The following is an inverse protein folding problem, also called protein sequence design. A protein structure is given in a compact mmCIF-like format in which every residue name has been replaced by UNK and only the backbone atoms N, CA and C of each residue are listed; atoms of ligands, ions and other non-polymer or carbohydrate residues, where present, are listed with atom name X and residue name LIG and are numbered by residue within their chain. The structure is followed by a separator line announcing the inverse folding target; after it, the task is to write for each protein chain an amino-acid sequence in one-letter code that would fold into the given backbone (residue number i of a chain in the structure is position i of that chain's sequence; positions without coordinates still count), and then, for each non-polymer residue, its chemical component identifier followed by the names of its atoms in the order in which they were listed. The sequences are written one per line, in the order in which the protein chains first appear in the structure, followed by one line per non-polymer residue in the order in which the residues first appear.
data_IF_439602559482
#
_entry.id   IF_439602559482
#
_cell.length_a   1.000
_cell.length_b   1.000
_cell.length_c   1.000
_cell.angle_alpha   90.00
_cell.angle_beta   90.00
_cell.angle_gamma   90.00
#
_symmetry.space_group_name_H-M   'P 1'
#
loop_
_entity.id
_entity.type
_entity.pdbx_description
1 polymer ?
#
# COMPACT_ATOMS: atom_id res chain seq x y z
N UNK A 1 11.73 -3.29 -12.96
CA UNK A 1 12.37 -3.17 -11.82
C UNK A 1 10.96 -3.24 -10.86
N UNK A 2 10.47 -3.24 -9.69
CA UNK A 2 9.79 -3.37 -8.79
C UNK A 2 9.66 -2.01 -8.09
N UNK A 3 8.57 -2.08 -7.42
CA UNK A 3 8.97 -0.87 -6.47
C UNK A 3 7.37 -1.97 -5.20
N UNK A 4 7.67 -1.82 -3.97
CA UNK A 4 7.03 -2.06 -3.01
C UNK A 4 6.81 -0.74 -2.06
N UNK A 5 5.63 -0.31 -1.32
CA UNK A 5 5.46 0.52 -0.47
C UNK A 5 4.69 0.11 0.44
N UNK A 6 4.98 0.83 1.50
CA UNK A 6 3.61 1.05 2.93
C UNK A 6 3.78 2.27 3.01
N UNK A 7 2.64 2.87 3.43
CA UNK A 7 2.51 4.07 4.44
C UNK A 7 1.63 3.91 5.04
N UNK A 8 1.39 4.47 6.27
CA UNK A 8 0.61 4.90 7.03
C UNK A 8 0.49 6.79 7.62
N UNK A 9 -0.86 6.73 7.41
CA UNK A 9 -1.18 8.33 7.44
C UNK A 9 -1.62 8.56 9.39
N UNK A 10 -1.05 8.89 9.83
CA UNK A 10 -1.98 9.23 11.20
C UNK A 10 -2.57 11.04 11.19
N UNK A 11 -2.84 11.30 12.44
CA UNK A 11 -3.49 12.62 12.98
C UNK A 11 -2.72 13.44 11.93
N UNK A 12 -3.28 14.45 11.72
CA UNK A 12 -2.68 16.04 11.60
C UNK A 12 -1.65 15.16 10.16
N UNK A 13 -1.56 13.94 9.64
CA UNK A 13 -0.53 13.75 8.51
C UNK A 13 -1.12 13.50 7.03
N UNK A 14 -0.61 14.00 5.99
CA UNK A 14 -0.64 13.88 4.39
C UNK A 14 0.64 12.69 3.71
N UNK A 15 0.30 12.07 4.07
CA UNK A 15 2.04 10.81 2.97
C UNK A 15 1.34 10.52 1.58
N UNK A 16 2.06 11.50 0.55
CA UNK A 16 1.85 11.63 -0.43
C UNK A 16 3.46 10.68 -1.26
N UNK A 17 3.19 9.28 -1.46
CA UNK A 17 3.89 8.14 -1.78
C UNK A 17 3.72 7.65 -3.58
N UNK A 18 4.14 7.20 -4.09
CA UNK A 18 4.02 6.57 -4.67
C UNK A 18 5.42 6.31 -6.09
N UNK A 19 5.68 5.75 -6.82
CA UNK A 19 6.59 5.34 -8.17
C UNK A 19 6.64 6.20 -9.58
N UNK A 20 7.34 6.14 -9.75
CA UNK A 20 7.62 6.69 -11.79
C UNK A 20 8.59 5.29 -12.20
N UNK A 21 7.87 4.37 -13.20
CA UNK A 21 8.53 3.80 -14.00
C UNK A 21 8.44 3.99 -15.13
N UNK A 22 9.45 3.88 -15.63
CA UNK A 22 9.61 5.10 -17.19
C UNK A 22 10.10 3.72 -18.21
N UNK A 23 9.36 3.54 -18.97
CA UNK A 23 9.98 2.43 -20.25
C UNK A 23 10.48 3.28 -21.51
N UNK A 24 11.85 3.46 -21.49
CA UNK A 24 12.46 3.66 -23.15
C UNK A 24 12.98 2.56 -23.76
N UNK A 25 12.73 1.49 -23.24
CA UNK A 25 13.44 0.29 -24.51
C UNK A 25 12.40 -0.42 -24.46
N UNK A 26 12.76 -1.64 -25.53
CA UNK A 26 11.80 -2.59 -25.57
C UNK A 26 11.93 -3.89 -24.42
N UNK A 27 10.99 -4.62 -24.35
CA UNK A 27 10.92 -5.58 -23.28
C UNK A 27 11.20 -5.51 -22.40
N UNK A 28 10.87 -4.23 -21.84
CA UNK A 28 11.36 -3.66 -20.16
C UNK A 28 9.96 -3.98 -19.32
N UNK A 29 10.21 -4.56 -17.84
CA UNK A 29 8.95 -4.85 -17.34
C UNK A 29 9.09 -3.91 -15.67
N UNK A 30 7.67 -3.75 -15.47
CA UNK A 30 7.92 -3.05 -14.09
C UNK A 30 6.53 -3.99 -13.82
N UNK A 31 6.75 -3.42 -11.75
CA UNK A 31 5.71 -3.55 -10.60
C UNK A 31 5.69 -2.55 -9.61
N UNK A 32 4.90 -2.27 -9.60
CA UNK A 32 4.45 -1.21 -8.48
C UNK A 32 3.22 -2.19 -7.82
N UNK A 33 3.79 -2.03 -6.22
CA UNK A 33 2.78 -2.24 -5.17
C UNK A 33 2.50 -1.63 -3.89
N UNK A 34 1.63 -0.87 -3.80
CA UNK A 34 1.46 0.23 -2.84
C UNK A 34 0.61 -0.15 -1.78
N UNK A 35 0.81 -0.58 -0.73
CA UNK A 35 0.01 -0.36 0.64
C UNK A 35 -0.43 0.82 1.51
N UNK A 36 -1.86 1.11 1.19
CA UNK A 36 -1.29 2.28 2.17
C UNK A 36 -2.81 2.24 3.39
N UNK A 37 -2.25 2.94 4.57
CA UNK A 37 -3.72 2.86 5.58
C UNK A 37 -3.43 4.44 6.30
N UNK A 38 -4.57 4.25 6.81
CA UNK A 38 -5.17 5.39 7.13
C UNK A 38 -6.21 5.85 8.46
N UNK A 39 -5.68 6.39 9.41
CA UNK A 39 -6.05 6.72 10.62
C UNK A 39 -6.41 8.20 11.36
N UNK A 40 -7.06 7.96 12.28
CA UNK A 40 -7.39 8.91 13.18
C UNK A 40 -7.34 10.31 12.24
N UNK A 41 -8.32 10.37 10.98
CA UNK A 41 -8.01 11.51 10.82
C UNK A 41 -7.20 12.00 9.44
N UNK A 42 -5.87 10.74 9.41
CA UNK A 42 -5.23 11.06 8.29
C UNK A 42 -5.27 10.84 6.96
N UNK A 43 -4.17 11.01 5.74
CA UNK A 43 -4.80 11.03 4.13
C UNK A 43 -3.60 10.51 3.92
N UNK A 44 -3.99 9.30 2.97
CA UNK A 44 -2.66 8.35 3.00
C UNK A 44 -3.06 8.78 1.01
N UNK A 45 -2.04 8.99 0.64
CA UNK A 45 -2.29 9.20 -0.84
C UNK A 45 -1.09 8.48 -1.50
N UNK A 46 -1.65 7.58 -2.56
CA UNK A 46 -1.03 6.81 -3.77
C UNK A 46 -0.60 8.17 -5.10
N UNK A 47 0.53 8.37 -5.50
CA UNK A 47 0.80 9.29 -6.74
C UNK A 47 1.48 7.97 -7.61
N UNK A 48 1.41 7.47 -8.67
CA UNK A 48 1.78 6.67 -9.36
C UNK A 48 2.05 7.41 -10.78
N UNK A 49 3.08 7.11 -11.45
CA UNK A 49 3.52 7.26 -13.00
C UNK A 49 3.78 6.00 -13.47
N UNK A 50 3.37 5.89 -14.55
CA UNK A 50 3.73 4.82 -15.54
C UNK A 50 3.93 5.38 -16.83
N UNK A 51 5.25 5.46 -17.86
CA UNK A 51 4.99 5.84 -19.06
C UNK A 51 5.83 4.39 -19.91
N UNK A 52 5.30 4.15 -21.08
CA UNK A 52 6.17 3.60 -22.27
C UNK A 52 6.10 4.92 -23.48
N UNK A 53 7.62 4.51 -23.53
CA UNK A 53 7.73 5.55 -24.61
C UNK A 53 7.76 4.65 -25.85
N UNK A 54 7.74 5.88 -27.53
CA UNK A 54 7.51 5.09 -28.39
C UNK A 54 8.68 3.54 -29.02
N UNK A 55 9.61 4.15 -28.30
CA UNK A 55 10.53 2.85 -28.56
C UNK A 55 10.33 1.52 -27.10
N UNK A 56 9.28 1.32 -26.46
CA UNK A 56 8.63 0.60 -25.62
C UNK A 56 8.38 -0.78 -26.08
N UNK A 57 9.22 -1.32 -26.95
CA UNK A 57 8.18 -2.44 -27.68
C UNK A 57 8.06 -3.50 -26.93
N UNK A 58 6.72 -4.27 -26.50
CA UNK A 58 6.84 -5.39 -25.79
C UNK A 58 6.68 -5.17 -24.09
N UNK A 59 6.88 -3.84 -23.72
CA UNK A 59 7.07 -3.27 -22.50
C UNK A 59 5.90 -4.00 -21.76
N UNK A 60 6.17 -3.62 -20.52
CA UNK A 60 4.92 -5.01 -19.66
C UNK A 60 5.29 -3.88 -18.30
N UNK A 61 3.66 -3.14 -17.61
CA UNK A 61 4.03 -2.83 -16.40
C UNK A 61 2.44 -3.60 -15.66
N UNK A 62 2.98 -4.08 -14.15
CA UNK A 62 1.48 -4.16 -13.63
C UNK A 62 2.04 -3.25 -12.29
N UNK A 63 0.18 -2.64 -11.98
CA UNK A 63 0.33 -1.27 -10.88
C UNK A 63 -0.70 -1.95 -9.74
N UNK A 64 -0.33 -2.42 -8.67
CA UNK A 64 -1.26 -2.89 -7.32
C UNK A 64 -1.62 -1.77 -6.20
N UNK A 65 -2.77 -1.11 -6.07
CA UNK A 65 -2.77 -0.05 -5.23
C UNK A 65 -3.88 -0.38 -4.30
N UNK A 66 -3.21 -0.96 -3.10
CA UNK A 66 -4.64 -1.12 -2.01
C UNK A 66 -4.04 -0.38 -0.82
N UNK A 67 -5.15 0.15 -0.31
CA UNK A 67 -5.54 0.83 0.86
C UNK A 67 -6.67 0.10 1.83
N UNK A 68 -6.04 0.31 3.18
CA UNK A 68 -7.14 0.07 4.50
C UNK A 68 -6.69 1.38 4.81
N UNK A 69 -8.33 1.79 5.69
CA UNK A 69 -8.99 3.11 6.17
C UNK A 69 -9.81 2.16 7.35
N UNK A 70 -8.58 2.51 8.78
CA UNK A 70 -8.98 2.23 9.91
C UNK A 70 -9.93 2.95 11.01
N UNK A 71 -11.35 4.11 10.53
CA UNK A 71 -11.93 4.72 10.95
C UNK A 71 -12.62 5.51 9.89
N UNK A 72 -13.53 6.19 10.49
CA UNK A 72 -14.94 6.77 9.43
C UNK A 72 -14.19 8.57 9.11
N UNK A 73 -13.05 8.80 9.61
CA UNK A 73 -12.95 10.34 9.48
C UNK A 73 -11.64 10.22 9.01
N UNK A 74 -10.79 8.94 8.42
CA UNK A 74 -9.40 8.83 7.60
C UNK A 74 -9.71 9.28 6.29
N UNK A 75 -8.77 9.35 5.33
CA UNK A 75 -9.47 9.41 4.26
C UNK A 75 -7.81 8.62 3.32
N UNK A 76 -8.43 8.23 1.74
CA UNK A 76 -7.09 7.83 0.96
C UNK A 76 -7.59 8.61 -0.59
N UNK A 77 -6.64 9.29 -1.14
CA UNK A 77 -6.43 9.21 -2.89
C UNK A 77 -5.33 8.43 -3.37
N UNK A 78 -5.91 7.71 -4.49
CA UNK A 78 -5.15 7.36 -5.27
C UNK A 78 -4.92 7.49 -6.55
N UNK A 79 -4.05 8.42 -6.84
CA UNK A 79 -3.56 9.40 -7.94
C UNK A 79 -2.81 8.70 -9.37
N UNK A 80 -3.42 7.48 -10.03
CA UNK A 80 -2.41 7.77 -11.07
C UNK A 80 -2.13 7.84 -12.30
N UNK A 81 -1.36 8.43 -12.83
CA UNK A 81 -0.52 8.93 -14.21
C UNK A 81 -0.46 7.94 -15.38
N UNK A 82 -0.95 7.81 -16.60
CA UNK A 82 -0.46 6.74 -17.45
C UNK A 82 -0.26 7.60 -18.54
N UNK A 83 1.18 7.38 -19.56
CA UNK A 83 1.54 7.80 -20.84
C UNK A 83 1.70 6.00 -21.58
N UNK A 84 1.02 6.05 -22.75
CA UNK A 84 1.31 5.09 -23.13
C UNK A 84 1.63 5.32 -24.65
N UNK A 85 2.70 5.12 -25.41
CA UNK A 85 2.89 5.89 -26.25
C UNK A 85 3.36 4.29 -27.75
N UNK A 86 3.21 2.92 -27.13
CA UNK A 86 3.62 2.26 -27.88
C UNK A 86 2.44 0.94 -27.36
N UNK A 87 1.64 0.77 -28.75
CA UNK A 87 0.89 -0.10 -29.14
C UNK A 87 1.11 -1.23 -28.51
N UNK A 88 2.50 -2.08 -28.60
CA UNK A 88 2.69 -3.39 -28.32
C UNK A 88 3.03 -3.78 -27.04
N UNK A 89 2.76 -2.89 -26.10
CA UNK A 89 2.92 -2.74 -24.86
C UNK A 89 1.80 -3.04 -24.12
N UNK A 90 1.86 -3.18 -22.61
CA UNK A 90 1.05 -3.83 -21.49
C UNK A 90 1.15 -2.82 -20.47
N UNK A 91 -0.08 -2.56 -20.11
CA UNK A 91 -0.02 -2.41 -18.54
C UNK A 91 -1.35 -2.45 -18.02
N UNK A 92 -1.57 -3.17 -16.80
CA UNK A 92 -2.51 -3.67 -15.92
C UNK A 92 -2.26 -2.53 -14.41
N UNK A 93 -3.37 -1.82 -14.04
CA UNK A 93 -3.47 -1.28 -12.74
C UNK A 93 -4.82 -1.86 -12.14
N UNK A 94 -4.74 -2.69 -10.89
CA UNK A 94 -5.43 -2.69 -10.18
C UNK A 94 -5.59 -2.08 -8.51
N UNK A 95 -6.63 -1.90 -7.88
CA UNK A 95 -6.45 -1.20 -6.53
C UNK A 95 -7.71 -1.45 -6.02
N UNK A 96 -7.34 -1.45 -4.57
CA UNK A 96 -9.05 -2.29 -3.52
C UNK A 96 -8.70 -1.33 -2.59
N UNK A 97 -9.81 -0.61 -1.71
CA UNK A 97 -10.21 0.34 -1.06
C UNK A 97 -11.20 -0.73 -0.05
N UNK A 98 -10.14 -0.68 1.67
CA UNK A 98 -11.55 -1.76 2.63
C UNK A 98 -11.12 -1.01 3.13
N UNK A 99 -12.27 -0.84 4.26
CA UNK A 99 -12.23 -0.94 5.57
C UNK A 99 -11.72 -1.62 6.43
N UNK A 100 -11.69 -1.40 7.80
CA UNK A 100 -11.59 -2.78 9.11
C UNK A 100 -13.07 -2.57 9.37
N UNK A 101 -13.56 -4.24 9.25
CA UNK A 101 -14.73 -4.81 9.37
C UNK A 101 -14.76 -4.93 10.62
N UNK A 102 -15.96 -4.54 11.41
CA UNK A 102 -16.35 -4.41 12.74
C UNK A 102 -16.56 -6.10 13.19
N UNK A 103 -16.84 -7.04 12.01
CA UNK A 103 -17.45 -8.05 11.97
C UNK A 103 -15.96 -8.72 11.99
N UNK A 104 -15.05 -8.61 11.20
CA UNK A 104 -13.57 -9.38 11.63
C UNK A 104 -13.03 -8.79 13.47
N UNK A 105 -13.10 -7.36 13.72
CA UNK A 105 -12.97 -6.71 14.71
C UNK A 105 -13.31 -7.58 15.91
N UNK A 106 -14.82 -7.85 15.66
CA UNK A 106 -15.45 -8.70 16.87
C UNK A 106 -15.12 -10.22 16.91
N UNK A 107 -14.71 -10.62 15.60
CA UNK A 107 -14.41 -12.14 15.80
C UNK A 107 -13.62 -12.27 16.58
N UNK A 108 -12.22 -11.11 16.03
CA UNK A 108 -10.83 -11.70 16.55
C UNK A 108 -11.04 -10.66 18.25
N UNK A 109 -11.84 -10.13 18.49
CA UNK A 109 -11.87 -10.08 20.37
C UNK A 109 -12.60 -11.26 21.32
N UNK A 110 -13.58 -11.68 19.90
CA UNK A 110 -14.58 -13.11 21.00
C UNK A 110 -13.92 -14.52 21.31
N UNK A 111 -12.21 -14.16 20.26
CA UNK A 111 -11.49 -15.32 20.77
C UNK A 111 -10.13 -14.70 21.88
N UNK A 112 -10.05 -13.47 22.68
CA UNK A 112 -9.73 -13.45 23.38
C UNK A 112 -8.80 -11.92 23.30
N UNK A 113 -8.15 -11.62 21.86
CA UNK A 113 -7.46 -10.64 21.99
C UNK A 113 -8.58 -9.48 22.40
N UNK A 114 -7.46 -8.16 22.58
CA UNK A 114 -7.97 -7.12 23.00
C UNK A 114 -8.36 -6.46 21.43
N UNK A 115 -9.37 -5.29 21.67
CA UNK A 115 -9.59 -4.27 20.22
C UNK A 115 -8.23 -4.15 19.37
N UNK A 116 -6.67 -3.76 20.33
CA UNK A 116 -5.65 -3.39 19.97
C UNK A 116 -4.99 -4.18 18.97
N UNK A 117 -4.94 -5.67 19.49
CA UNK A 117 -4.32 -6.96 18.94
C UNK A 117 -4.93 -7.37 17.95
N UNK A 118 -6.30 -7.02 17.97
CA UNK A 118 -7.19 -7.67 16.99
C UNK A 118 -6.95 -6.46 15.70
N UNK A 119 -7.07 -5.30 15.67
CA UNK A 119 -6.45 -4.08 14.36
C UNK A 119 -5.06 -4.83 13.87
N UNK A 120 -3.87 -4.71 15.28
CA UNK A 120 -2.18 -5.38 14.56
C UNK A 120 -2.47 -6.23 13.86
N UNK A 121 -3.55 -6.94 14.40
CA UNK A 121 -3.75 -8.80 13.21
C UNK A 121 -3.74 -8.66 11.94
N UNK A 122 -5.01 -7.41 11.72
CA UNK A 122 -5.47 -7.24 10.68
C UNK A 122 -4.43 -6.33 9.77
N UNK A 123 -3.43 -5.16 10.19
CA UNK A 123 -2.76 -4.77 9.36
C UNK A 123 -1.86 -5.25 9.49
N UNK A 124 -1.06 -6.25 9.69
CA UNK A 124 0.00 -7.45 10.06
C UNK A 124 -0.44 -8.42 8.95
N UNK A 125 -1.52 -8.78 8.35
CA UNK A 125 -1.83 -9.37 7.37
C UNK A 125 -2.34 -8.72 6.09
N UNK A 126 -2.72 -7.35 6.10
CA UNK A 126 -2.53 -6.36 5.21
C UNK A 126 -1.26 -6.03 4.49
N UNK A 127 -0.24 -5.79 5.41
CA UNK A 127 1.77 -5.65 4.97
C UNK A 127 2.22 -6.73 4.91
N UNK A 128 1.32 -7.69 4.73
CA UNK A 128 2.37 -9.33 4.74
C UNK A 128 2.95 -9.52 3.01
N UNK A 129 2.70 -9.08 2.74
CA UNK A 129 3.26 -9.03 0.65
C UNK A 129 4.56 -8.30 0.88
N UNK A 130 4.63 -6.85 1.91
CA UNK A 130 5.83 -6.07 2.14
C UNK A 130 6.89 -6.80 2.52
N UNK A 131 6.03 -7.40 3.99
CA UNK A 131 7.28 -8.18 5.20
C UNK A 131 7.99 -9.42 4.23
N UNK A 132 7.50 -10.18 3.60
CA UNK A 132 7.77 -11.16 2.66
C UNK A 132 8.94 -10.77 2.06
N UNK A 133 8.48 -9.85 1.37
CA UNK A 133 10.02 -9.51 0.81
C UNK A 133 11.20 -8.03 1.02
N UNK A 134 11.53 -8.36 2.37
CA UNK A 134 12.41 -7.75 3.68
C UNK A 134 12.70 -8.67 3.98
N UNK A 135 14.17 -8.36 4.46
CA UNK A 135 15.10 -9.29 4.71
C UNK A 135 14.85 -9.50 6.32
N UNK A 136 15.19 -11.02 6.51
CA UNK A 136 14.07 -11.45 8.30
C UNK A 136 14.79 -10.19 9.71
N UNK A 137 15.46 -9.98 9.48
CA UNK A 137 16.09 -8.73 10.37
C UNK A 137 15.24 -7.14 9.93
N UNK A 138 15.30 -7.04 9.07
CA UNK A 138 14.42 -5.74 8.84
C UNK A 138 12.72 -5.76 8.87
N UNK A 139 12.30 -7.21 9.04
CA UNK A 139 10.95 -7.45 8.80
C UNK A 139 10.43 -7.26 10.85
N UNK A 140 11.73 -8.24 11.06
CA UNK A 140 11.41 -7.56 12.98
C UNK A 140 11.57 -6.35 12.88
N UNK A 141 12.16 -5.95 12.52
CA UNK A 141 12.05 -3.77 13.29
C UNK A 141 11.27 -3.22 12.54
N UNK A 142 10.49 -3.93 11.54
CA UNK A 142 9.38 -3.30 11.36
C UNK A 142 7.81 -3.58 12.29
N UNK A 143 8.08 -5.21 12.70
CA UNK A 143 7.11 -5.26 13.34
C UNK A 143 7.04 -4.78 14.45
N UNK A 144 8.32 -4.10 15.11
CA UNK A 144 8.52 -3.68 16.24
C UNK A 144 7.95 -2.12 16.51
N UNK A 145 8.28 -1.27 15.07
CA UNK A 145 7.72 0.06 14.95
C UNK A 145 6.47 0.37 14.72
N UNK A 146 5.82 -0.62 14.35
CA UNK A 146 4.64 -0.54 13.84
C UNK A 146 3.65 -1.36 15.53
N UNK A 147 3.96 -1.85 15.93
CA UNK A 147 4.01 -2.03 17.82
C UNK A 147 3.59 -0.75 18.47
N UNK A 148 4.94 -0.55 18.47
CA UNK A 148 5.18 1.20 18.95
C UNK A 148 4.36 2.45 18.69
N UNK A 149 4.07 2.29 17.01
CA UNK A 149 3.50 3.75 16.75
C UNK A 149 1.55 2.97 17.08
N UNK A 150 1.46 1.92 17.30
CA UNK A 150 0.04 1.48 17.61
C UNK A 150 -0.53 1.96 18.89
N UNK A 151 0.72 1.44 19.97
CA UNK A 151 0.51 1.90 21.23
C UNK A 151 0.36 3.03 21.91
N UNK A 152 1.60 4.11 21.18
CA UNK A 152 1.27 5.15 21.24
C UNK A 152 -0.55 6.14 20.96
N UNK A 153 -0.48 5.85 20.43
CA UNK A 153 -1.87 6.43 19.28
C UNK A 153 -2.84 5.67 20.25
N UNK A 154 -3.19 5.53 21.01
CA UNK A 154 -4.74 5.10 22.26
C UNK A 154 -4.53 6.13 23.60
N UNK A 155 -4.75 7.50 23.38
CA UNK A 155 -5.02 8.59 24.84
C UNK A 155 -5.93 9.51 24.25
#
# INVERSE_FOLDING_TARGET
GSMISVSMADEGQVQDIGARMIHQAPHTSSQIISKSLSRNGGNAIYRGTVEHSKAAVGAKSYVDCDTLILDDQSESDTIPTYRILEGLSELEHEGTVSKVSEEQLFYLMSRGLTEQEATEMIIMGFIEPFTRELPMEYAVELNQLLHLDMSESVG
#
